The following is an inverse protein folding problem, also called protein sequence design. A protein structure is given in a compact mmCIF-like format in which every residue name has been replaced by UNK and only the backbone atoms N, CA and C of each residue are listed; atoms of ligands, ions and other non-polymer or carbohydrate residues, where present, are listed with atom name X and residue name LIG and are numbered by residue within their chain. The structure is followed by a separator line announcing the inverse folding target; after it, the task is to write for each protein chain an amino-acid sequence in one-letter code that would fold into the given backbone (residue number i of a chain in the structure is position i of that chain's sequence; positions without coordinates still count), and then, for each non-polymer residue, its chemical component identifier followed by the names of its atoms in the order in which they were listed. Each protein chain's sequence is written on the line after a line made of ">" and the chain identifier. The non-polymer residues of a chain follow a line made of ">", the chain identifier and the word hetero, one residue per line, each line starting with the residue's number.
data_IF_994777541043
#
_entry.id   IF_994777541043
#
_cell.length_a   1.000
_cell.length_b   1.000
_cell.length_c   1.000
_cell.angle_alpha   90.00
_cell.angle_beta   90.00
_cell.angle_gamma   90.00
#
_symmetry.space_group_name_H-M   'P 1'
#
loop_
_entity.id
_entity.type
_entity.pdbx_description
1 polymer ?
#
# COMPACT_ATOMS: atom_id res chain seq x y z
N UNK A 1 -6.17 -14.14 -4.63
CA UNK A 1 -5.23 -13.46 -4.75
C UNK A 1 -3.64 -13.89 -4.36
N UNK A 2 -2.73 -14.06 -4.91
CA UNK A 2 -1.32 -14.65 -4.26
C UNK A 2 -0.49 -13.69 -3.08
N UNK A 3 -0.34 -14.10 -2.48
CA UNK A 3 0.39 -13.40 -1.37
C UNK A 3 2.17 -13.46 -1.76
N UNK A 4 2.44 -12.03 -2.06
CA UNK A 4 3.85 -12.26 -2.48
C UNK A 4 4.41 -12.00 -1.57
N UNK A 5 5.24 -12.90 -1.07
CA UNK A 5 6.15 -12.81 -0.19
C UNK A 5 7.67 -12.14 -0.26
N UNK A 6 8.03 -10.84 0.26
CA UNK A 6 9.24 -10.43 0.04
C UNK A 6 10.31 -11.35 0.03
N UNK A 7 10.93 -11.32 -1.21
CA UNK A 7 12.12 -12.48 -1.72
C UNK A 7 12.96 -11.08 -0.95
N UNK A 8 13.41 -11.40 0.25
CA UNK A 8 14.88 -10.42 0.21
C UNK A 8 15.58 -10.92 -1.18
N UNK A 9 16.03 -9.72 -1.91
CA UNK A 9 16.68 -9.62 -2.77
C UNK A 9 18.30 -9.71 -2.48
N UNK A 10 18.72 -11.34 -2.54
CA UNK A 10 20.28 -11.87 -2.08
C UNK A 10 20.67 -11.04 -3.33
N UNK A 11 21.53 -10.18 -3.16
CA UNK A 11 22.78 -9.61 -4.42
C UNK A 11 23.66 -10.65 -4.63
N UNK A 12 23.11 -11.11 -5.78
CA UNK A 12 24.33 -12.42 -6.94
C UNK A 12 25.35 -11.30 -7.32
N UNK A 13 26.88 -11.25 -6.73
CA UNK A 13 27.80 -10.74 -7.01
C UNK A 13 28.67 -11.43 -8.14
N UNK A 14 29.04 -11.54 -9.54
CA UNK A 14 29.80 -12.01 -10.13
C UNK A 14 31.03 -12.07 -9.48
N UNK A 15 31.64 -13.33 -10.08
CA UNK A 15 32.91 -13.99 -9.18
C UNK A 15 33.85 -13.21 -10.37
N UNK A 16 34.62 -12.30 -9.61
CA UNK A 16 35.87 -11.36 -9.84
C UNK A 16 37.41 -12.27 -10.03
N UNK A 17 37.79 -12.27 -10.84
CA UNK A 17 39.16 -12.92 -11.63
C UNK A 17 39.88 -12.09 -11.72
N UNK A 18 40.87 -12.33 -10.36
CA UNK A 18 42.19 -11.30 -11.25
C UNK A 18 43.11 -12.21 -11.62
N UNK A 19 43.84 -12.09 -12.47
CA UNK A 19 44.71 -12.97 -13.58
C UNK A 19 45.93 -13.38 -12.37
N UNK A 20 46.26 -14.60 -12.72
CA UNK A 20 47.46 -14.94 -11.71
C UNK A 20 47.37 -14.97 -10.17
N UNK A 21 46.21 -14.35 -9.27
CA UNK A 21 46.38 -14.57 -7.98
C UNK A 21 44.70 -14.72 -7.19
N UNK A 22 44.29 -15.35 -8.61
CA UNK A 22 42.73 -15.46 -7.38
C UNK A 22 42.56 -16.48 -6.22
N UNK A 23 44.43 -17.36 -6.30
CA UNK A 23 44.12 -17.74 -4.86
C UNK A 23 44.45 -17.07 -3.67
N UNK A 24 44.93 -15.91 -3.50
CA UNK A 24 45.16 -15.03 -2.72
C UNK A 24 44.05 -14.05 -2.83
N UNK A 25 43.30 -13.87 -3.01
CA UNK A 25 42.01 -12.73 -3.03
C UNK A 25 41.35 -13.43 -2.80
N UNK A 26 41.07 -14.82 -2.72
CA UNK A 26 39.86 -15.86 -2.27
C UNK A 26 40.48 -15.92 -0.51
N UNK A 27 41.34 -16.05 -0.54
CA UNK A 27 42.30 -16.62 0.53
C UNK A 27 41.99 -14.66 2.03
N UNK A 28 42.41 -14.03 1.35
CA UNK A 28 41.82 -12.19 1.79
C UNK A 28 40.43 -12.04 2.02
N UNK A 29 39.36 -12.49 1.19
CA UNK A 29 38.15 -12.53 1.13
C UNK A 29 37.70 -13.38 2.89
N UNK A 30 38.19 -14.61 2.39
CA UNK A 30 37.61 -15.25 3.65
C UNK A 30 38.44 -14.98 4.99
N UNK A 31 39.50 -14.67 4.84
CA UNK A 31 40.11 -13.70 6.25
C UNK A 31 39.35 -12.15 6.83
N UNK A 32 38.57 -11.74 5.76
CA UNK A 32 37.31 -11.08 6.56
C UNK A 32 36.56 -10.98 7.20
N UNK A 33 36.07 -12.63 6.66
CA UNK A 33 34.86 -13.22 7.81
C UNK A 33 34.76 -13.58 8.89
N UNK A 34 33.92 -12.82 10.05
CA UNK A 34 33.74 -13.08 11.00
C UNK A 34 33.15 -14.66 11.38
N UNK A 35 33.98 -14.67 12.43
CA UNK A 35 33.87 -16.37 12.54
C UNK A 35 32.48 -17.20 12.98
N UNK A 36 31.57 -16.26 12.83
CA UNK A 36 30.13 -16.62 13.12
C UNK A 36 30.02 -17.05 11.80
N UNK A 37 30.27 -16.25 10.80
CA UNK A 37 29.46 -16.05 9.59
C UNK A 37 30.63 -16.88 8.60
N UNK A 38 31.48 -17.53 8.81
CA UNK A 38 31.95 -18.19 8.02
C UNK A 38 31.79 -19.59 8.46
N UNK A 39 31.70 -19.84 10.05
CA UNK A 39 31.58 -21.49 10.13
C UNK A 39 29.90 -21.55 9.88
N UNK A 40 28.90 -20.77 9.95
CA UNK A 40 27.71 -21.01 9.73
C UNK A 40 27.18 -21.03 8.65
N UNK A 41 28.14 -20.54 8.08
CA UNK A 41 28.05 -20.13 5.77
C UNK A 41 28.64 -21.25 5.12
N UNK A 42 30.10 -21.67 5.78
CA UNK A 42 30.11 -23.15 5.58
C UNK A 42 29.85 -24.14 5.91
N UNK A 43 29.19 -24.56 7.16
CA UNK A 43 28.13 -25.40 7.22
C UNK A 43 26.80 -25.93 6.28
N UNK A 44 26.40 -24.81 5.65
CA UNK A 44 25.39 -24.95 4.37
C UNK A 44 25.65 -25.26 3.02
N UNK A 45 27.15 -25.19 3.11
CA UNK A 45 27.52 -25.40 1.61
C UNK A 45 28.53 -26.96 1.42
N UNK A 46 27.63 -28.10 1.73
CA UNK A 46 27.69 -29.90 1.69
C UNK A 46 28.70 -30.12 0.26
N UNK A 47 29.08 -29.19 -0.32
CA UNK A 47 29.69 -29.71 -1.58
C UNK A 47 31.02 -29.39 -1.63
N UNK A 48 31.22 -27.76 -1.19
CA UNK A 48 32.29 -27.10 -0.69
C UNK A 48 33.18 -28.26 0.80
N UNK A 49 32.81 -28.28 1.73
CA UNK A 49 32.61 -29.06 2.68
C UNK A 49 33.68 -30.65 2.29
N UNK A 50 32.34 -31.32 1.33
CA UNK A 50 32.96 -32.60 1.09
C UNK A 50 34.75 -32.28 0.11
N UNK A 51 34.54 -31.37 -0.49
CA UNK A 51 35.72 -31.06 -1.59
C UNK A 51 36.79 -30.88 -0.87
N UNK A 52 36.97 -30.23 0.37
CA UNK A 52 37.68 -29.38 1.28
C UNK A 52 38.52 -30.37 2.28
N UNK A 53 37.68 -31.67 2.28
CA UNK A 53 37.65 -32.63 3.27
C UNK A 53 37.45 -32.44 4.67
N UNK A 54 36.29 -31.37 4.99
CA UNK A 54 35.98 -31.03 6.10
C UNK A 54 34.20 -31.31 6.49
N UNK A 55 34.40 -31.79 7.65
CA UNK A 55 32.85 -33.24 8.29
C UNK A 55 32.09 -31.44 8.71
N UNK A 56 30.29 -31.31 8.44
CA UNK A 56 29.73 -30.69 9.12
C UNK A 56 30.28 -30.45 10.98
N UNK A 57 30.46 -31.90 11.43
CA UNK A 57 30.95 -31.70 12.86
C UNK A 57 32.04 -31.22 13.47
N UNK A 58 33.02 -31.03 12.40
CA UNK A 58 34.67 -30.51 12.61
C UNK A 58 34.16 -28.91 12.80
N UNK A 59 33.16 -28.48 11.79
CA UNK A 59 32.87 -27.26 11.83
C UNK A 59 32.17 -26.58 12.84
N UNK A 60 31.12 -27.30 13.39
CA UNK A 60 29.96 -27.19 14.56
C UNK A 60 30.95 -27.65 15.92
N UNK A 61 32.20 -28.10 16.39
CA UNK A 61 32.70 -28.02 17.44
C UNK A 61 33.90 -27.34 17.44
N UNK A 62 33.84 -26.33 16.34
CA UNK A 62 35.30 -25.59 16.07
C UNK A 62 36.45 -26.33 16.56
N UNK A 63 36.46 -27.16 15.98
CA UNK A 63 37.70 -28.15 16.26
C UNK A 63 39.21 -27.71 14.90
N UNK A 64 38.91 -26.68 14.18
CA UNK A 64 39.67 -25.69 13.49
C UNK A 64 40.08 -24.51 13.96
N UNK A 65 41.01 -24.23 13.90
CA UNK A 65 41.09 -22.61 13.57
C UNK A 65 40.64 -21.87 12.46
N UNK A 66 40.43 -20.72 12.48
CA UNK A 66 40.37 -20.10 11.17
C UNK A 66 41.21 -19.63 9.97
N UNK A 67 42.19 -20.02 10.32
CA UNK A 67 43.25 -19.70 9.27
C UNK A 67 43.38 -20.95 8.74
N UNK A 68 43.64 -22.34 9.31
CA UNK A 68 43.15 -23.67 9.22
C UNK A 68 42.23 -23.97 8.08
N UNK A 69 41.07 -23.26 8.39
CA UNK A 69 39.78 -23.21 7.10
C UNK A 69 39.95 -22.39 6.08
N UNK A 70 40.37 -21.18 6.26
CA UNK A 70 40.72 -20.17 5.32
C UNK A 70 41.97 -21.41 4.32
N UNK A 71 42.82 -21.59 4.30
CA UNK A 71 43.60 -22.32 3.87
C UNK A 71 43.31 -23.51 3.07
N UNK A 72 41.98 -24.65 3.53
CA UNK A 72 41.63 -25.87 3.17
C UNK A 72 40.45 -25.01 1.93
N UNK A 73 39.45 -24.14 2.32
CA UNK A 73 38.47 -23.56 1.75
C UNK A 73 38.66 -22.74 0.45
N UNK A 74 39.93 -21.62 0.63
CA UNK A 74 40.30 -20.46 -0.58
C UNK A 74 40.59 -21.10 -1.64
N UNK A 75 40.81 -22.62 -2.07
CA UNK A 75 41.70 -23.11 -3.40
C UNK A 75 39.85 -23.58 -4.19
N UNK A 76 38.84 -23.51 -3.56
CA UNK A 76 37.74 -23.71 -3.55
C UNK A 76 36.50 -23.18 -3.81
N UNK A 77 36.91 -21.89 -2.86
CA UNK A 77 35.67 -20.84 -3.00
C UNK A 77 34.90 -20.40 -4.34
N UNK A 78 35.38 -20.22 -5.50
CA UNK A 78 34.79 -20.04 -6.52
C UNK A 78 33.75 -21.17 -7.00
N UNK A 79 33.86 -22.17 -6.65
CA UNK A 79 33.31 -23.66 -6.91
C UNK A 79 31.87 -23.68 -5.80
N UNK A 80 31.80 -22.80 -4.82
CA UNK A 80 31.37 -22.73 -3.18
C UNK A 80 30.63 -21.55 -3.85
N UNK A 81 29.84 -21.27 -5.31
CA UNK A 81 29.36 -19.75 -5.32
C UNK A 81 28.28 -18.68 -4.61
N UNK A 82 27.34 -19.95 -3.63
CA UNK A 82 26.58 -19.64 -2.84
C UNK A 82 27.74 -19.07 -2.03
N UNK A 83 28.34 -19.99 -1.17
CA UNK A 83 29.05 -19.52 -0.27
C UNK A 83 29.91 -18.20 -0.57
N UNK A 84 30.80 -17.99 -1.57
CA UNK A 84 31.42 -17.18 -2.16
C UNK A 84 30.22 -15.97 -2.26
N UNK A 85 29.52 -15.73 -2.55
CA UNK A 85 27.90 -14.79 -2.64
C UNK A 85 27.91 -14.37 -0.95
N UNK A 86 27.89 -15.30 -0.25
CA UNK A 86 27.91 -14.96 1.13
C UNK A 86 28.69 -14.10 2.00
N UNK A 87 30.12 -14.23 1.12
CA UNK A 87 31.35 -13.62 1.72
C UNK A 87 31.41 -12.50 0.90
N UNK A 88 31.14 -12.63 0.00
CA UNK A 88 31.14 -11.23 -1.17
C UNK A 88 30.31 -9.64 -0.26
N UNK A 89 29.06 -10.41 -0.03
CA UNK A 89 27.72 -9.95 0.27
C UNK A 89 27.88 -9.11 1.68
N UNK A 90 28.52 -9.92 2.76
CA UNK A 90 28.99 -9.70 4.24
C UNK A 90 29.65 -8.65 3.93
N UNK A 91 30.88 -8.72 2.82
CA UNK A 91 32.05 -8.07 3.07
C UNK A 91 31.72 -6.32 2.34
N UNK A 92 30.67 -6.43 1.35
CA UNK A 92 30.07 -5.00 0.62
C UNK A 92 29.33 -4.28 1.63
N UNK A 93 28.40 -5.48 3.04
CA UNK A 93 27.34 -4.17 3.07
C UNK A 93 27.89 -4.24 4.80
N UNK A 94 29.06 -4.81 4.80
CA UNK A 94 29.60 -4.32 6.40
C UNK A 94 31.17 -3.92 6.51
N UNK A 95 31.73 -4.43 5.38
CA UNK A 95 33.29 -4.02 5.89
C UNK A 95 33.75 -2.96 4.83
N UNK A 96 33.00 -3.30 3.59
CA UNK A 96 33.88 -2.23 2.36
C UNK A 96 33.38 -0.46 2.58
N UNK A 97 32.01 -0.52 3.25
CA UNK A 97 31.47 0.65 3.63
C UNK A 97 32.43 1.73 4.41
N UNK A 98 32.44 1.00 5.61
CA UNK A 98 33.92 1.73 6.71
C UNK A 98 35.26 1.88 5.56
N UNK A 99 35.65 1.17 4.96
CA UNK A 99 36.83 1.38 4.22
C UNK A 99 37.33 2.65 3.71
N UNK A 100 35.85 2.60 2.84
CA UNK A 100 35.63 3.40 1.46
C UNK A 100 35.50 4.90 2.45
N UNK A 101 34.75 5.01 3.10
CA UNK A 101 34.20 6.47 4.11
C UNK A 101 35.68 7.08 4.51
N UNK A 102 36.66 5.66 5.12
CA UNK A 102 37.66 6.48 5.85
C UNK A 102 38.79 6.71 5.04
N UNK A 103 39.22 6.38 3.74
CA UNK A 103 39.62 6.53 2.68
C UNK A 103 39.02 7.93 2.04
N UNK A 104 38.41 8.20 1.77
CA UNK A 104 37.25 9.25 1.16
C UNK A 104 38.05 10.46 2.11
N UNK A 105 37.54 10.39 3.32
CA UNK A 105 37.72 11.03 4.56
C UNK A 105 39.39 11.77 4.80
N UNK A 106 40.44 10.45 4.42
CA UNK A 106 42.08 11.18 4.53
C UNK A 106 42.45 11.42 3.71
N UNK A 107 41.65 11.09 1.76
CA UNK A 107 41.68 11.70 0.79
C UNK A 107 40.65 12.98 0.34
N UNK A 108 40.29 13.42 0.94
CA UNK A 108 39.38 14.32 0.76
C UNK A 108 38.69 14.36 -0.70
N UNK A 109 38.40 13.16 -1.21
CA UNK A 109 37.61 12.80 -2.32
C UNK A 109 36.96 11.61 -2.62
N UNK A 110 35.89 11.43 -3.85
CA UNK A 110 36.04 10.61 -3.62
C UNK A 110 36.87 9.40 -4.10
N UNK A 111 36.51 7.72 -3.60
CA UNK A 111 37.26 6.75 -4.42
C UNK A 111 38.05 6.28 -5.40
N UNK A 112 36.98 6.62 -6.08
CA UNK A 112 36.78 6.43 -7.72
C UNK A 112 37.60 7.77 -8.66
N UNK A 113 38.10 8.98 -7.38
CA UNK A 113 38.74 10.23 -8.56
C UNK A 113 39.98 10.51 -7.64
N UNK A 114 40.62 9.24 -7.09
CA UNK A 114 42.06 9.07 -6.43
C UNK A 114 43.09 8.46 -7.42
N UNK A 115 43.98 9.32 -8.30
CA UNK A 115 44.87 8.57 -9.14
C UNK A 115 45.54 7.36 -9.03
N UNK A 116 46.18 6.82 -9.89
CA UNK A 116 46.83 5.65 -9.82
C UNK A 116 47.91 5.61 -8.98
N UNK A 117 48.57 6.76 -9.21
CA UNK A 117 49.79 7.28 -8.32
C UNK A 117 49.55 7.40 -7.00
N UNK A 118 48.65 7.61 -6.80
CA UNK A 118 48.61 8.50 -5.15
C UNK A 118 48.29 7.04 -4.34
N UNK A 119 47.76 6.02 -4.93
CA UNK A 119 47.62 4.71 -3.87
C UNK A 119 48.54 3.90 -2.97
N UNK A 120 49.89 3.81 -3.90
CA UNK A 120 51.18 3.80 -3.00
C UNK A 120 51.05 4.18 -1.38
N UNK A 121 50.96 5.28 -1.30
CA UNK A 121 50.59 6.50 -0.38
C UNK A 121 49.62 5.89 0.76
N UNK A 122 48.51 5.99 -0.33
CA UNK A 122 47.20 5.34 0.79
C UNK A 122 47.27 4.10 1.94
N UNK A 123 48.36 3.12 0.63
CA UNK A 123 48.26 1.88 1.11
C UNK A 123 49.22 1.53 2.77
N UNK A 124 50.13 2.70 2.46
CA UNK A 124 51.05 2.49 3.08
C UNK A 124 50.53 3.28 4.58
N UNK A 125 49.87 4.51 4.85
CA UNK A 125 48.73 5.01 5.39
C UNK A 125 48.09 4.40 5.91
N UNK A 126 46.93 2.99 5.21
CA UNK A 126 46.23 2.62 5.70
C UNK A 126 46.45 1.28 6.44
N UNK A 127 47.75 0.82 6.42
CA UNK A 127 48.05 -0.30 6.82
C UNK A 127 49.27 -0.11 8.11
N UNK A 128 49.61 1.51 7.99
CA UNK A 128 49.79 2.37 9.16
C UNK A 128 48.82 2.15 10.66
N UNK A 129 48.07 2.21 9.82
CA UNK A 129 46.43 2.80 10.66
C UNK A 129 45.75 1.77 11.00
N UNK A 130 46.63 0.31 10.94
CA UNK A 130 46.18 -0.91 11.28
C UNK A 130 44.81 -1.26 10.74
N UNK A 131 44.76 -0.62 9.16
CA UNK A 131 44.03 -1.53 8.42
C UNK A 131 44.50 -3.15 8.05
N UNK A 132 43.86 -3.95 7.88
CA UNK A 132 44.15 -5.21 7.28
C UNK A 132 44.86 -5.10 5.80
N UNK A 133 45.84 -6.05 5.46
CA UNK A 133 46.37 -6.29 4.33
C UNK A 133 45.00 -7.03 3.46
N UNK A 134 44.87 -8.15 3.76
CA UNK A 134 43.45 -9.22 3.47
C UNK A 134 41.93 -7.93 3.08
N UNK A 135 41.67 -6.73 4.64
CA UNK A 135 40.83 -5.88 3.33
C UNK A 135 41.09 -4.89 2.52
N UNK A 136 42.62 -4.20 2.54
CA UNK A 136 42.65 -3.84 1.27
C UNK A 136 42.78 -4.71 -0.18
N UNK A 137 43.25 -5.73 -0.20
CA UNK A 137 43.56 -6.75 -1.13
C UNK A 137 41.83 -6.67 -2.07
N UNK A 138 41.08 -7.18 -0.49
CA UNK A 138 39.56 -7.07 -0.87
C UNK A 138 38.75 -5.94 -1.32
N UNK A 139 38.94 -4.70 -0.87
CA UNK A 139 38.89 -3.28 -1.42
C UNK A 139 39.67 -3.04 -3.33
N UNK A 140 40.34 -3.56 -3.37
CA UNK A 140 40.67 -3.36 -5.18
C UNK A 140 40.28 -4.54 -5.66
N UNK A 141 40.08 -5.64 -5.35
CA UNK A 141 39.14 -6.84 -5.99
C UNK A 141 38.11 -5.94 -6.45
N UNK A 142 37.20 -5.24 -5.98
CA UNK A 142 35.45 -5.04 -5.91
C UNK A 142 35.61 -3.57 -5.77
N UNK A 143 36.23 -2.79 -5.66
CA UNK A 143 36.21 -1.25 -6.30
C UNK A 143 36.58 -1.03 -7.37
N UNK A 144 35.60 -0.51 -8.11
CA UNK A 144 35.99 -0.33 -9.84
C UNK A 144 37.33 -0.77 -10.18
N UNK A 145 36.84 -2.41 -10.41
CA UNK A 145 37.42 -3.64 -10.96
C UNK A 145 37.58 -3.33 -12.27
N UNK A 146 38.65 -3.09 -13.20
CA UNK A 146 39.53 -3.47 -13.45
C UNK A 146 41.12 -2.61 -13.08
N UNK A 147 40.82 -1.54 -12.72
CA UNK A 147 41.78 -0.33 -12.58
C UNK A 147 43.10 -0.55 -11.54
N UNK A 148 42.78 -1.29 -10.29
CA UNK A 148 43.13 -1.15 -9.13
C UNK A 148 44.03 -2.83 -8.85
N UNK A 149 43.17 -3.38 -9.92
CA UNK A 149 44.07 -5.03 -9.67
C UNK A 149 45.43 -5.02 -9.88
N UNK A 150 46.03 -4.49 -10.71
CA UNK A 150 47.48 -4.34 -10.63
C UNK A 150 48.27 -4.14 -9.25
N UNK A 151 47.62 -3.46 -8.76
CA UNK A 151 48.12 -3.03 -7.12
C UNK A 151 48.01 -4.39 -6.65
N UNK A 152 47.35 -5.42 -6.52
CA UNK A 152 46.97 -6.24 -5.53
C UNK A 152 48.32 -7.53 -5.15
N UNK A 153 49.06 -7.46 -6.43
CA UNK A 153 50.72 -8.15 -6.35
C UNK A 153 51.45 -7.56 -5.57
N UNK A 154 51.34 -5.95 -5.92
CA UNK A 154 52.57 -5.05 -5.18
C UNK A 154 52.29 -5.15 -3.60
N UNK A 155 50.92 -5.17 -3.27
CA UNK A 155 50.29 -4.72 -1.80
C UNK A 155 50.85 -6.45 -0.91
N UNK A 156 50.64 -7.54 -1.84
CA UNK A 156 51.48 -8.48 -1.16
C UNK A 156 52.59 -8.79 -1.12
N UNK A 157 53.49 -8.66 -1.70
CA UNK A 157 55.19 -8.44 -2.11
C UNK A 157 55.69 -7.43 -0.99
N UNK A 158 54.81 -6.37 -0.66
CA UNK A 158 55.24 -5.38 0.59
C UNK A 158 54.87 -5.87 1.51
N UNK A 159 54.04 -6.42 1.90
CA UNK A 159 53.61 -6.84 3.29
C UNK A 159 53.11 -8.21 3.35
N UNK A 160 54.22 -9.28 2.89
CA UNK A 160 53.83 -10.76 2.86
C UNK A 160 54.09 -11.08 4.42
N UNK A 161 54.92 -10.87 5.34
CA UNK A 161 54.43 -11.02 7.05
C UNK A 161 53.36 -10.88 7.56
N UNK A 162 52.24 -9.49 6.96
CA UNK A 162 51.00 -9.20 7.42
C UNK A 162 49.91 -9.83 6.93
N UNK A 163 49.91 -10.43 5.50
CA UNK A 163 49.13 -11.12 4.71
C UNK A 163 49.40 -12.59 5.34
N UNK A 164 50.34 -13.02 5.22
CA UNK A 164 50.84 -14.39 6.07
C UNK A 164 50.00 -14.64 8.02
N UNK A 165 50.06 -13.60 8.46
CA UNK A 165 49.64 -13.15 9.45
C UNK A 165 47.59 -13.23 9.90
N UNK A 166 47.42 -12.97 8.66
CA UNK A 166 45.67 -12.23 8.36
C UNK A 166 45.18 -13.79 7.99
N UNK A 167 45.76 -14.26 6.78
CA UNK A 167 44.91 -15.12 5.79
C UNK A 167 45.75 -16.96 5.77
N UNK A 168 46.69 -17.03 6.91
CA UNK A 168 47.88 -18.37 7.01
C UNK A 168 47.70 -18.99 5.80
N UNK A 169 47.70 -17.82 4.34
CA UNK A 169 48.55 -18.56 3.24
C UNK A 169 49.97 -17.76 2.74
N UNK A 170 51.18 -18.54 2.87
CA UNK A 170 52.15 -18.08 2.28
C UNK A 170 52.25 -17.90 0.79
N UNK A 171 52.48 -16.24 0.36
CA UNK A 171 53.18 -16.45 -0.70
C UNK A 171 53.97 -16.85 -1.56
N UNK A 172 53.11 -17.58 -2.86
CA UNK A 172 54.06 -18.47 -3.64
C UNK A 172 55.24 -17.31 -4.23
N UNK A 173 56.14 -18.20 -5.58
CA UNK A 173 57.51 -18.06 -5.89
C UNK A 173 57.35 -16.86 -6.87
N UNK A 174 55.74 -16.40 -7.70
CA UNK A 174 54.98 -15.28 -8.35
C UNK A 174 55.57 -14.01 -7.59
N UNK A 175 56.19 -13.72 -6.24
CA UNK A 175 56.16 -12.54 -5.75
C UNK A 175 57.60 -12.32 -5.42
N UNK A 176 58.29 -11.67 -5.80
CA UNK A 176 59.40 -11.10 -5.69
C UNK A 176 59.84 -11.01 -4.17
N UNK A 177 59.91 -11.78 -3.32
CA UNK A 177 59.95 -11.55 -1.80
C UNK A 177 61.53 -11.99 -1.52
N UNK A 178 62.14 -11.06 -0.33
CA UNK A 178 63.58 -10.67 0.02
C UNK A 178 63.97 -12.26 0.74
N UNK A 179 64.88 -13.03 -0.11
CA UNK A 179 65.69 -13.72 1.17
C UNK A 179 65.50 -13.93 2.84
N UNK A 180 65.54 -12.66 2.67
CA UNK A 180 65.57 -12.13 4.55
C UNK A 180 64.28 -12.59 5.31
N UNK A 181 62.91 -12.35 4.40
CA UNK A 181 61.43 -12.20 5.16
C UNK A 181 61.33 -13.76 5.27
N UNK A 182 61.97 -14.70 4.42
CA UNK A 182 61.14 -15.90 4.59
C UNK A 182 61.77 -16.80 5.92
N UNK A 183 62.94 -16.28 6.02
CA UNK A 183 63.59 -16.97 7.01
C UNK A 183 63.11 -16.62 8.80
N UNK A 184 62.67 -15.70 9.03
CA UNK A 184 62.43 -14.94 10.16
C UNK A 184 60.67 -15.76 10.41
N UNK A 185 60.24 -16.41 9.75
CA UNK A 185 59.25 -16.83 10.02
C UNK A 185 59.04 -18.23 10.71
N UNK A 186 60.14 -18.67 10.83
CA UNK A 186 60.67 -20.34 11.53
C UNK A 186 61.21 -20.48 12.54
N UNK A 187 62.15 -19.23 13.47
CA UNK A 187 62.65 -19.29 14.42
C UNK A 187 62.43 -18.09 15.61
N UNK A 188 61.82 -18.53 16.79
CA UNK A 188 62.18 -18.01 18.34
C UNK A 188 62.00 -19.43 19.29
N UNK A 189 63.74 -19.99 19.52
CA UNK A 189 64.01 -19.97 21.03
C UNK A 189 65.08 -20.93 20.95
N UNK A 190 65.85 -20.41 21.48
CA UNK A 190 66.66 -20.97 22.51
C UNK A 190 68.03 -19.84 22.61
N UNK A 191 68.78 -20.06 23.71
CA UNK A 191 70.21 -19.57 24.31
C UNK A 191 70.25 -18.04 24.43
N UNK A 192 70.89 -18.21 25.82
CA UNK A 192 72.37 -18.72 26.68
C UNK A 192 71.85 -19.13 28.11
N UNK A 193 72.86 -19.84 28.79
CA UNK A 193 73.40 -19.97 29.97
C UNK A 193 74.43 -19.76 30.21
N UNK A 194 75.41 -19.64 31.62
CA UNK A 194 76.70 -19.82 32.07
C UNK A 194 77.80 -18.58 32.31
N UNK A 195 78.43 -17.81 32.99
CA UNK A 195 78.54 -19.18 34.48
C UNK A 195 80.48 -17.98 34.50
N UNK A 196 80.46 -18.12 35.90
CA UNK A 196 82.18 -17.95 36.28
C UNK A 196 82.62 -16.65 36.92
N UNK A 197 83.41 -16.62 37.89
CA UNK A 197 83.68 -17.50 38.98
C UNK A 197 85.26 -16.43 39.65
N UNK A 198 85.13 -16.66 41.19
CA UNK A 198 85.99 -15.87 41.73
C UNK A 198 87.43 -16.59 41.65
N UNK A 199 88.30 -15.36 42.66
CA UNK A 199 89.52 -15.89 43.57
C UNK A 199 90.77 -15.27 43.07
N UNK A 200 91.37 -13.92 44.39
CA UNK A 200 92.65 -14.06 45.08
C UNK A 200 93.86 -14.90 45.29
N UNK A 201 94.79 -14.64 45.50
CA UNK A 201 95.59 -13.81 46.41
C UNK A 201 96.84 -13.86 46.88
N UNK A 202 97.86 -13.32 47.37
CA UNK A 202 98.75 -13.50 48.24
C UNK A 202 100.05 -13.64 47.96
N UNK A 203 101.46 -12.87 48.20
CA UNK A 203 101.25 -11.55 49.37
C UNK A 203 102.59 -12.80 49.83
N UNK A 204 104.29 -12.19 49.43
CA UNK A 204 105.42 -12.44 50.45
C UNK A 204 106.44 -10.96 50.25
N UNK A 205 106.40 -10.09 50.10
CA UNK A 205 107.13 -8.86 49.92
C UNK A 205 106.97 -8.05 51.22
N UNK A 206 106.66 -8.56 52.00
CA UNK A 206 105.63 -7.75 53.50
C UNK A 206 106.52 -6.90 54.03
N UNK A 207 108.55 -6.53 53.87
CA UNK A 207 108.64 -6.27 55.26
C UNK A 207 109.82 -5.19 55.10
N UNK A 208 110.54 -4.80 53.67
CA UNK A 208 111.08 -3.67 53.26
C UNK A 208 109.96 -3.32 52.09
N UNK A 209 109.24 -3.81 51.85
CA UNK A 209 107.91 -3.16 51.07
C UNK A 209 106.98 -2.75 52.06
N UNK A 210 107.10 -2.50 53.30
CA UNK A 210 106.09 -2.20 54.26
C UNK A 210 106.19 -0.50 54.51
N UNK A 211 107.77 0.15 54.77
CA UNK A 211 108.21 1.69 54.66
C UNK A 211 107.66 2.46 53.64
N UNK A 212 108.13 1.55 51.98
CA UNK A 212 107.30 1.96 50.80
C UNK A 212 106.23 2.04 50.79
N UNK A 213 105.94 0.98 51.12
CA UNK A 213 104.08 0.92 51.29
C UNK A 213 103.32 1.95 52.80
N UNK A 214 104.19 2.23 53.16
CA UNK A 214 103.82 3.13 54.46
C UNK A 214 103.42 4.44 53.59
N UNK A 215 104.37 4.40 52.64
CA UNK A 215 104.30 5.81 51.83
C UNK A 215 103.51 5.48 50.96
N UNK A 216 103.17 4.52 49.77
CA UNK A 216 102.48 4.03 48.78
C UNK A 216 101.74 4.22 49.60
N UNK A 217 101.26 3.94 50.85
CA UNK A 217 99.64 3.39 51.38
C UNK A 217 99.36 5.35 51.55
N UNK A 218 99.84 6.10 52.10
CA UNK A 218 100.47 7.47 52.54
C UNK A 218 99.63 7.84 51.30
N UNK A 219 100.54 8.01 49.84
CA UNK A 219 100.18 7.79 48.68
C UNK A 219 98.64 7.46 48.29
N UNK A 220 98.36 6.04 48.71
CA UNK A 220 97.48 5.86 48.02
C UNK A 220 96.11 5.78 49.06
N UNK A 221 96.21 6.55 50.28
CA UNK A 221 95.17 6.74 51.21
C UNK A 221 94.92 8.30 50.24
N UNK A 222 96.02 9.23 50.28
CA UNK A 222 95.36 10.19 49.79
C UNK A 222 94.81 9.92 48.04
N UNK A 223 95.36 9.35 47.54
CA UNK A 223 94.68 8.77 46.48
C UNK A 223 93.19 8.35 46.34
N UNK A 224 93.46 7.37 47.15
CA UNK A 224 92.23 6.38 47.87
C UNK A 224 91.12 7.48 48.51
N UNK A 225 91.52 9.05 49.14
CA UNK A 225 90.01 9.66 49.65
C UNK A 225 90.05 10.59 48.20
N UNK A 226 90.85 10.77 47.37
CA UNK A 226 90.43 12.11 46.29
C UNK A 226 89.62 10.90 45.29
N UNK A 227 90.24 9.39 45.21
CA UNK A 227 89.28 8.15 44.16
C UNK A 227 88.35 8.28 45.01
N UNK A 228 88.21 8.03 46.17
CA UNK A 228 86.56 7.86 46.99
C UNK A 228 85.62 9.32 46.85
N UNK A 229 86.45 10.28 46.88
CA UNK A 229 85.38 11.52 46.59
C UNK A 229 85.29 11.14 45.44
N UNK A 230 85.54 11.44 44.11
CA UNK A 230 85.23 11.39 43.15
C UNK A 230 84.36 10.15 42.44
N UNK A 231 84.31 8.68 43.70
CA UNK A 231 83.52 7.56 43.40
C UNK A 231 82.05 8.30 44.24
N UNK A 232 82.51 8.72 45.32
CA UNK A 232 81.20 9.17 46.18
C UNK A 232 80.74 9.86 44.81
N UNK A 233 80.99 11.24 44.50
CA UNK A 233 80.53 12.33 43.85
C UNK A 233 79.67 11.28 42.57
N UNK A 234 80.44 10.76 41.87
CA UNK A 234 80.07 9.84 40.84
C UNK A 234 78.42 9.29 40.98
N UNK A 235 79.02 8.51 41.98
CA UNK A 235 77.29 7.68 43.15
C UNK A 235 76.63 8.38 43.37
N UNK A 236 77.23 9.36 44.05
CA UNK A 236 75.47 10.61 44.09
C UNK A 236 74.61 11.08 43.04
N UNK A 237 75.67 11.38 41.57
CA UNK A 237 75.15 12.01 40.64
C UNK A 237 74.55 10.74 39.99
N UNK A 238 74.54 9.32 40.07
CA UNK A 238 74.24 8.32 39.63
C UNK A 238 72.63 8.08 40.59
N UNK A 239 72.69 8.33 41.73
CA UNK A 239 71.93 7.83 42.49
C UNK A 239 70.42 9.07 42.44
N UNK A 240 70.85 10.29 42.25
CA UNK A 240 69.92 10.72 41.70
C UNK A 240 69.66 11.15 40.09
N UNK A 241 70.09 10.55 39.38
CA UNK A 241 69.63 10.44 38.38
C UNK A 241 68.86 8.94 38.33
N UNK A 242 68.74 8.14 39.03
CA UNK A 242 68.25 7.25 39.16
C UNK A 242 66.75 7.47 39.81
N UNK A 243 67.06 7.97 41.18
CA UNK A 243 65.72 8.86 41.51
C UNK A 243 64.91 10.06 40.52
N UNK A 244 65.28 10.45 39.72
CA UNK A 244 64.84 11.48 38.63
C UNK A 244 64.20 10.36 37.70
N UNK A 245 64.78 9.17 36.90
CA UNK A 245 64.19 8.58 36.18
C UNK A 245 63.10 7.53 36.74
N UNK A 246 63.30 7.22 38.57
CA UNK A 246 61.83 6.55 39.06
C UNK A 246 61.20 7.37 39.11
N UNK A 247 61.18 8.87 39.52
CA UNK A 247 60.18 9.81 39.39
C UNK A 247 59.39 9.96 37.99
N UNK A 248 59.98 9.22 36.94
CA UNK A 248 59.72 9.78 35.50
C UNK A 248 58.67 8.84 35.26
N UNK A 249 59.15 7.42 35.29
CA UNK A 249 58.46 6.47 35.68
C UNK A 249 56.95 6.38 36.01
N UNK A 250 57.26 6.72 37.29
CA UNK A 250 55.82 6.60 38.00
C UNK A 250 55.05 7.70 37.44
N UNK A 251 55.75 8.88 37.32
CA UNK A 251 54.62 10.30 36.32
C UNK A 251 53.80 9.68 35.17
N UNK A 252 54.92 8.86 34.05
CA UNK A 252 54.30 8.16 32.97
C UNK A 252 53.41 7.24 33.29
N UNK A 253 54.02 6.81 34.25
CA UNK A 253 52.95 5.25 34.76
C UNK A 253 51.22 5.88 35.14
N UNK A 254 51.04 6.94 36.17
CA UNK A 254 49.88 7.71 36.74
C UNK A 254 49.42 8.33 34.90
N UNK A 255 50.06 8.93 33.94
CA UNK A 255 49.14 9.22 32.64
C UNK A 255 48.83 8.31 31.74
N UNK A 256 49.63 7.38 31.72
CA UNK A 256 48.91 6.45 31.02
C UNK A 256 47.70 5.82 31.83
N UNK A 257 47.50 4.97 33.10
CA UNK A 257 46.69 4.73 33.37
C UNK A 257 45.11 5.69 33.34
N UNK A 258 45.54 7.11 33.33
CA UNK A 258 44.32 7.88 33.20
C UNK A 258 44.37 8.19 31.64
N UNK A 259 44.79 7.82 30.64
CA UNK A 259 44.92 7.85 28.98
C UNK A 259 43.89 6.39 28.74
N UNK A 260 44.31 5.39 29.72
CA UNK A 260 43.17 3.85 29.49
C UNK A 260 41.89 4.11 29.91
N UNK A 261 42.01 4.74 31.41
CA UNK A 261 40.88 5.08 31.78
C UNK A 261 39.89 6.08 30.90
N UNK A 262 40.27 7.47 30.46
CA UNK A 262 39.96 8.26 29.48
C UNK A 262 38.85 7.50 27.68
N UNK A 263 40.30 6.52 27.16
CA UNK A 263 40.19 5.24 26.46
C UNK A 263 39.15 4.57 26.63
N UNK A 264 39.14 4.06 27.73
CA UNK A 264 37.51 3.46 28.18
C UNK A 264 36.43 3.74 28.05
N UNK A 265 36.28 5.29 28.58
CA UNK A 265 34.90 6.02 28.76
C UNK A 265 34.67 6.13 27.09
N UNK A 266 35.59 7.19 26.47
CA UNK A 266 34.97 6.92 24.97
C UNK A 266 34.94 5.79 24.06
N UNK A 267 35.46 4.64 24.50
CA UNK A 267 34.78 3.73 23.76
C UNK A 267 33.34 3.27 24.06
N UNK A 268 32.83 3.35 25.34
CA UNK A 268 31.39 2.92 26.03
C UNK A 268 31.01 3.92 25.65
N UNK A 269 30.76 5.22 25.07
CA UNK A 269 30.44 6.49 24.60
C UNK A 269 30.05 6.21 23.25
N UNK A 270 31.41 6.00 22.49
CA UNK A 270 31.20 5.53 21.40
C UNK A 270 30.21 3.98 20.89
N UNK A 271 30.31 3.20 21.64
CA UNK A 271 29.23 1.93 21.13
C UNK A 271 27.79 2.47 21.91
N UNK A 272 27.40 3.35 23.04
CA UNK A 272 25.91 3.89 23.01
C UNK A 272 25.61 4.90 21.60
N UNK A 273 26.40 5.62 21.22
CA UNK A 273 26.53 6.66 19.64
C UNK A 273 25.72 5.16 18.98
N UNK A 274 26.73 4.13 18.52
CA UNK A 274 26.25 3.20 17.37
C UNK A 274 24.96 2.21 18.06
N UNK A 275 24.89 2.21 18.96
CA UNK A 275 23.32 1.68 19.58
C UNK A 275 22.02 2.98 19.16
N UNK A 276 22.50 3.86 19.37
CA UNK A 276 21.33 5.17 19.37
C UNK A 276 21.12 4.92 17.88
N UNK A 277 21.97 5.22 16.96
CA UNK A 277 22.19 5.24 15.57
C UNK A 277 21.50 4.16 15.28
N UNK A 278 21.72 2.66 15.29
CA UNK A 278 21.06 1.66 14.91
C UNK A 278 19.65 1.86 15.30
N UNK A 279 19.36 2.37 16.29
CA UNK A 279 17.56 2.36 16.99
C UNK A 279 16.89 3.33 16.38
N UNK A 280 17.67 4.79 15.74
CA UNK A 280 17.42 5.92 14.88
C UNK A 280 16.69 5.10 13.60
N UNK A 281 18.06 4.38 12.71
CA UNK A 281 17.72 3.59 11.25
C UNK A 281 16.62 2.87 11.73
N UNK A 282 16.51 2.05 12.79
CA UNK A 282 15.14 1.33 12.68
C UNK A 282 13.74 2.19 13.29
N UNK A 283 13.85 3.08 13.51
CA UNK A 283 12.37 4.25 13.47
C UNK A 283 12.46 4.44 12.14
N UNK A 284 12.98 5.14 11.50
CA UNK A 284 13.61 5.48 10.13
C UNK A 284 12.47 4.45 9.25
N UNK A 285 13.07 3.51 8.99
CA UNK A 285 12.72 2.15 8.22
C UNK A 285 11.15 1.81 8.35
N UNK A 286 10.95 1.92 10.18
CA UNK A 286 9.69 1.75 10.73
C UNK A 286 8.43 2.93 9.98
N UNK A 287 8.93 4.15 10.05
CA UNK A 287 7.86 5.38 9.64
C UNK A 287 7.83 4.96 7.79
N UNK A 288 9.42 5.30 7.31
CA UNK A 288 8.87 5.35 6.05
C UNK A 288 7.80 3.73 5.56
N UNK A 289 7.82 2.39 5.93
CA UNK A 289 6.86 1.45 6.22
C UNK A 289 5.42 1.81 5.99
N UNK A 290 5.12 2.93 7.17
CA UNK A 290 3.48 3.90 7.57
C UNK A 290 3.93 4.62 6.60
N UNK A 291 4.41 5.11 6.12
CA UNK A 291 3.86 6.34 5.06
C UNK A 291 3.76 5.81 3.74
N UNK A 292 4.51 4.80 3.16
CA UNK A 292 4.06 3.49 2.04
C UNK A 292 2.79 3.24 2.41
N UNK A 293 2.05 2.53 3.13
CA UNK A 293 0.91 2.30 3.51
C UNK A 293 -0.45 3.09 3.34
N UNK A 294 -0.04 4.25 3.89
CA UNK A 294 -0.68 5.62 3.77
C UNK A 294 -1.32 5.88 2.93
N UNK A 295 0.12 6.10 1.73
CA UNK A 295 0.33 6.36 0.30
C UNK A 295 -0.52 5.28 -0.15
N UNK A 296 -0.56 3.95 0.00
CA UNK A 296 -1.49 3.19 -0.53
C UNK A 296 -2.93 3.39 -0.39
N UNK A 297 -3.34 3.66 0.98
CA UNK A 297 -4.57 3.98 1.23
C UNK A 297 -5.14 4.81 0.73
N UNK A 298 -4.40 6.31 0.37
CA UNK A 298 -5.12 7.56 -0.11
C UNK A 298 -4.97 7.28 -1.49
N UNK A 299 -4.17 6.17 -2.21
CA UNK A 299 -4.93 5.54 -3.01
C UNK A 299 -5.59 4.80 -3.74
N UNK A 300 -6.02 4.31 -2.67
CA UNK A 300 -7.68 3.62 -2.81
C UNK A 300 -8.90 4.34 -2.53
N UNK A 301 -8.42 5.47 -1.36
CA UNK A 301 -10.03 5.98 -1.47
C UNK A 301 -9.54 7.45 -2.29
N UNK A 302 -8.81 7.43 -3.48
CA UNK A 302 -9.24 8.36 -4.61
C UNK A 302 -9.78 7.79 -5.46
N UNK A 303 -9.77 6.17 -5.43
CA UNK A 303 -10.18 5.49 -6.49
C UNK A 303 -11.62 5.44 -5.73
N UNK A 304 -12.14 4.93 -4.69
CA UNK A 304 -13.58 4.95 -3.95
C UNK A 304 -14.03 6.64 -4.38
N UNK A 305 -13.60 7.14 -3.79
CA UNK A 305 -13.91 8.88 -4.38
C UNK A 305 -14.65 9.28 -5.93
N UNK A 306 -13.32 8.85 -6.91
CA UNK A 306 -13.87 8.89 -8.36
C UNK A 306 -15.38 7.64 -8.98
N UNK A 307 -14.92 6.36 -8.22
CA UNK A 307 -16.23 5.49 -8.30
C UNK A 307 -17.85 6.04 -7.97
N UNK A 308 -17.85 6.37 -6.66
CA UNK A 308 -18.73 7.49 -5.90
C UNK A 308 -19.22 8.65 -6.57
N UNK A 309 -18.40 9.11 -7.72
CA UNK A 309 -18.61 10.22 -8.39
C UNK A 309 -19.15 10.23 -9.92
N UNK A 310 -18.85 8.98 -10.00
CA UNK A 310 -19.75 8.02 -11.72
C UNK A 310 -20.96 8.12 -10.95
N UNK A 311 -20.85 7.04 -10.11
CA UNK A 311 -22.35 6.51 -9.43
C UNK A 311 -23.24 7.64 -9.42
N UNK A 312 -22.93 8.79 -8.81
CA UNK A 312 -23.61 10.25 -8.79
C UNK A 312 -24.26 10.78 -10.23
N UNK A 313 -23.00 10.68 -11.09
CA UNK A 313 -23.44 11.45 -12.44
C UNK A 313 -24.56 10.59 -13.32
N UNK A 314 -24.13 8.87 -13.12
CA UNK A 314 -25.20 7.94 -13.59
C UNK A 314 -26.60 8.54 -12.83
N UNK A 315 -26.82 8.41 -11.92
CA UNK A 315 -28.31 8.52 -10.87
C UNK A 315 -28.40 9.96 -11.56
N UNK A 316 -28.28 10.88 -11.34
CA UNK A 316 -28.17 12.41 -11.83
C UNK A 316 -29.09 11.83 -13.04
N UNK A 317 -28.27 11.34 -13.86
CA UNK A 317 -28.56 11.24 -15.52
C UNK A 317 -30.41 10.30 -15.44
N UNK A 318 -30.18 9.35 -14.88
CA UNK A 318 -31.28 8.61 -14.64
C UNK A 318 -32.22 9.43 -13.64
N UNK A 319 -32.48 10.23 -13.30
CA UNK A 319 -33.52 10.88 -12.58
C UNK A 319 -33.76 11.76 -13.74
N UNK A 320 -33.46 12.54 -14.54
CA UNK A 320 -33.65 13.77 -15.65
C UNK A 320 -34.15 12.66 -16.78
N UNK A 321 -33.91 11.62 -16.55
CA UNK A 321 -34.79 10.30 -18.22
C UNK A 321 -36.23 10.13 -17.13
N UNK A 322 -36.10 9.63 -16.25
CA UNK A 322 -37.42 9.83 -15.06
C UNK A 322 -38.52 11.13 -15.00
N UNK A 323 -37.92 11.95 -15.10
CA UNK A 323 -38.28 13.53 -15.03
C UNK A 323 -39.01 13.77 -16.23
N UNK A 324 -38.13 13.12 -17.58
CA UNK A 324 -38.68 13.87 -19.09
C UNK A 324 -40.00 12.74 -19.13
N UNK A 325 -39.88 11.72 -18.68
CA UNK A 325 -40.64 10.20 -18.81
C UNK A 325 -42.18 10.51 -18.19
N UNK A 326 -42.17 11.33 -16.72
CA UNK A 326 -43.60 11.48 -16.05
C UNK A 326 -43.59 12.57 -16.86
N UNK A 327 -43.07 13.62 -17.48
CA UNK A 327 -44.24 14.65 -18.15
C UNK A 327 -44.22 14.17 -19.49
N UNK A 328 -43.47 13.33 -19.82
CA UNK A 328 -44.41 12.97 -21.24
C UNK A 328 -46.12 12.43 -21.01
N UNK A 329 -46.38 11.66 -20.02
CA UNK A 329 -47.08 10.93 -19.81
C UNK A 329 -48.74 11.17 -18.86
N UNK A 330 -47.76 13.00 -18.27
CA UNK A 330 -48.37 13.94 -17.73
C UNK A 330 -49.68 14.33 -18.88
N UNK A 331 -48.28 14.77 -19.79
CA UNK A 331 -48.85 15.14 -21.24
C UNK A 331 -50.12 14.35 -21.83
N UNK A 332 -49.66 13.15 -21.97
CA UNK A 332 -50.25 12.57 -22.92
C UNK A 332 -51.56 11.88 -21.76
N UNK A 333 -51.63 12.00 -20.77
CA UNK A 333 -53.06 11.70 -19.76
C UNK A 333 -53.49 12.97 -20.09
N UNK A 334 -53.20 14.25 -20.25
CA UNK A 334 -53.91 15.25 -20.42
C UNK A 334 -55.06 15.13 -21.93
N UNK A 335 -54.28 14.89 -22.61
CA UNK A 335 -54.46 15.17 -24.08
C UNK A 335 -55.30 13.42 -24.06
N UNK A 336 -55.17 12.68 -23.61
CA UNK A 336 -56.81 11.44 -23.75
C UNK A 336 -57.87 12.15 -22.73
N UNK A 337 -57.42 12.95 -21.76
CA UNK A 337 -58.45 13.14 -20.78
C UNK A 337 -59.43 14.40 -21.32
N UNK A 338 -58.94 15.16 -22.35
CA UNK A 338 -59.74 16.24 -23.46
C UNK A 338 -59.71 15.78 -24.25
N UNK A 339 -59.44 14.50 -24.83
CA UNK A 339 -60.42 13.65 -25.87
C UNK A 339 -61.60 12.82 -25.83
N UNK A 340 -61.41 12.16 -24.18
CA UNK A 340 -62.88 11.74 -23.63
C UNK A 340 -63.71 12.28 -23.37
N UNK A 341 -63.11 13.92 -22.80
CA UNK A 341 -64.09 14.60 -22.88
C UNK A 341 -65.41 15.24 -23.84
N UNK A 342 -64.50 15.14 -24.85
CA UNK A 342 -64.69 16.15 -26.26
C UNK A 342 -65.53 14.52 -26.46
N UNK A 343 -65.56 13.40 -26.59
CA UNK A 343 -66.27 11.86 -26.92
C UNK A 343 -67.55 12.33 -26.34
N UNK A 344 -67.48 12.31 -24.90
CA UNK A 344 -68.43 12.15 -24.50
C UNK A 344 -69.30 13.79 -24.43
N UNK A 345 -69.48 14.81 -24.99
CA UNK A 345 -69.97 16.03 -24.63
C UNK A 345 -70.58 15.63 -26.43
N UNK A 346 -69.88 15.35 -27.34
CA UNK A 346 -70.19 14.67 -28.55
C UNK A 346 -71.35 14.08 -28.90
N UNK A 347 -71.05 12.82 -27.85
CA UNK A 347 -72.14 11.41 -27.72
C UNK A 347 -73.53 12.16 -27.35
N UNK A 348 -73.27 13.22 -26.11
CA UNK A 348 -74.47 13.51 -25.26
C UNK A 348 -75.13 14.04 -26.32
N UNK A 349 -74.91 15.23 -26.76
CA UNK A 349 -75.35 16.30 -27.61
C UNK A 349 -75.44 15.39 -28.61
N UNK A 350 -75.77 14.91 -29.39
CA UNK A 350 -76.16 13.46 -30.58
C UNK A 350 -77.55 13.21 -29.87
N UNK A 351 -77.38 12.48 -28.59
CA UNK A 351 -78.28 11.55 -27.91
C UNK A 351 -79.78 12.89 -27.44
N UNK A 352 -79.04 14.27 -27.09
CA UNK A 352 -79.81 15.15 -26.80
C UNK A 352 -80.57 15.67 -28.27
N UNK A 353 -80.08 15.47 -29.34
CA UNK A 353 -80.64 15.95 -31.04
C UNK A 353 -81.66 15.04 -31.00
N UNK A 354 -81.41 13.68 -30.71
CA UNK A 354 -82.44 12.88 -31.50
C UNK A 354 -83.26 12.57 -30.39
N UNK A 355 -83.53 12.75 -28.82
CA UNK A 355 -84.37 13.11 -28.48
C UNK A 355 -85.48 14.32 -28.45
N UNK A 356 -84.51 15.49 -28.48
CA UNK A 356 -85.50 16.95 -29.35
C UNK A 356 -86.60 16.46 -30.61
N UNK A 357 -85.37 15.57 -31.31
CA UNK A 357 -86.89 15.61 -32.44
C UNK A 357 -87.57 14.20 -32.34
N UNK A 358 -87.48 13.43 -31.94
CA UNK A 358 -88.79 12.80 -31.22
C UNK A 358 -89.75 13.48 -30.42
N UNK A 359 -89.12 14.30 -29.78
CA UNK A 359 -90.12 14.77 -28.81
C UNK A 359 -91.02 15.98 -29.61
N UNK A 360 -89.97 16.88 -30.84
CA UNK A 360 -90.79 16.86 -31.60
C UNK A 360 -91.84 16.41 -32.75
N UNK A 361 -91.28 15.59 -33.20
CA UNK A 361 -91.82 14.76 -33.76
C UNK A 361 -93.10 13.97 -33.19
N UNK A 362 -93.76 13.59 -32.12
CA UNK A 362 -94.47 13.70 -31.14
C UNK A 362 -95.37 14.84 -30.85
N UNK A 363 -94.80 15.67 -30.46
CA UNK A 363 -95.91 17.12 -30.77
C UNK A 363 -96.39 17.42 -31.84
N UNK A 364 -96.31 17.09 -32.98
CA UNK A 364 -96.37 17.67 -34.60
C UNK A 364 -97.49 16.24 -34.63
N UNK A 365 -97.67 15.10 -34.33
CA UNK A 365 -98.53 14.09 -34.25
C UNK A 365 -99.61 14.55 -33.14
N UNK A 366 -99.37 15.01 -32.07
CA UNK A 366 -100.42 15.65 -30.91
C UNK A 366 -101.10 16.29 -31.93
N UNK A 367 -100.27 17.22 -32.36
CA UNK A 367 -100.95 18.66 -33.41
C UNK A 367 -101.76 18.40 -34.10
N UNK A 368 -101.51 17.41 -35.19
CA UNK A 368 -101.89 16.48 -36.48
C UNK A 368 -103.57 15.91 -35.95
N UNK A 369 -103.07 15.14 -34.98
CA UNK A 369 -104.23 14.37 -33.85
C UNK A 369 -105.65 15.72 -33.72
N UNK A 370 -105.05 16.79 -32.68
CA UNK A 370 -106.24 18.05 -32.57
C UNK A 370 -106.72 18.77 -33.73
N UNK A 371 -105.88 18.93 -34.55
CA UNK A 371 -106.50 19.44 -35.70
C UNK A 371 -107.71 18.64 -36.99
N UNK A 372 -107.56 17.29 -36.09
CA UNK A 372 -108.46 16.54 -37.12
C UNK A 372 -109.75 16.19 -36.56
N UNK A 373 -109.47 16.45 -34.65
CA UNK A 373 -110.52 16.17 -34.12
C UNK A 373 -111.27 18.00 -33.72
N UNK A 374 -110.36 19.00 -34.33
CA UNK A 374 -110.94 20.11 -34.18
C UNK A 374 -112.10 20.47 -35.47
N UNK A 375 -111.47 19.57 -36.42
CA UNK A 375 -112.32 19.61 -37.42
C UNK A 375 -113.54 18.95 -37.56
N UNK A 376 -113.77 17.45 -36.59
CA UNK A 376 -114.87 16.43 -36.59
C UNK A 376 -116.20 17.17 -35.73
N UNK A 377 -115.25 18.18 -34.71
CA UNK A 377 -116.12 19.07 -33.98
C UNK A 377 -116.83 20.17 -34.89
N UNK A 378 -116.16 20.72 -35.41
CA UNK A 378 -116.94 21.68 -36.96
C UNK A 378 -117.56 21.10 -37.61
N UNK A 379 -117.42 19.84 -38.52
CA UNK A 379 -118.54 19.25 -39.12
C UNK A 379 -119.72 19.23 -38.30
N UNK A 380 -119.23 17.85 -37.09
CA UNK A 380 -120.50 17.84 -36.07
C UNK A 380 -121.65 19.50 -35.71
N UNK A 381 -120.65 20.15 -35.44
CA UNK A 381 -121.37 21.75 -35.39
C UNK A 381 -122.39 22.27 -36.62
N UNK A 382 -121.18 21.97 -37.98
CA UNK A 382 -122.39 22.24 -39.02
C UNK A 382 -123.26 21.21 -39.51
N UNK A 383 -123.25 19.92 -38.93
CA UNK A 383 -124.47 19.60 -39.15
C UNK A 383 -125.78 19.12 -38.19
N UNK A 384 -125.30 19.94 -37.07
CA UNK A 384 -126.13 19.98 -35.73
C UNK A 384 -127.23 21.46 -35.70
N UNK A 385 -126.27 22.63 -36.89
CA UNK A 385 -127.00 23.64 -36.79
C UNK A 385 -128.36 23.90 -37.98
N UNK A 386 -128.31 23.06 -38.96
CA UNK A 386 -129.38 22.91 -39.76
C UNK A 386 -130.56 22.34 -39.09
N UNK A 387 -129.79 21.17 -37.63
CA UNK A 387 -131.05 20.26 -37.25
C UNK A 387 -131.92 21.79 -36.12
N UNK A 388 -131.03 22.51 -35.73
CA UNK A 388 -131.17 23.49 -34.55
C UNK A 388 -132.48 24.61 -35.39
N UNK A 389 -132.20 24.76 -36.36
CA UNK A 389 -132.66 25.40 -37.43
C UNK A 389 -134.27 24.77 -38.00
N UNK A 390 -134.33 23.70 -38.18
CA UNK A 390 -135.24 22.67 -38.31
C UNK A 390 -136.28 22.68 -37.33
N UNK A 391 -135.91 22.51 -36.03
CA UNK A 391 -136.58 22.51 -34.78
C UNK A 391 -137.35 23.65 -34.59
N UNK A 392 -136.09 25.05 -34.75
CA UNK A 392 -136.85 26.05 -34.80
C UNK A 392 -137.87 26.81 -36.00
N UNK A 393 -137.63 26.24 -37.16
CA UNK A 393 -139.02 26.22 -38.01
C UNK A 393 -139.84 25.55 -37.45
N UNK A 394 -139.61 24.12 -36.72
CA UNK A 394 -140.77 23.40 -36.48
C UNK A 394 -141.74 23.59 -35.55
N UNK A 395 -140.90 24.65 -34.31
CA UNK A 395 -141.30 25.40 -33.54
C UNK A 395 -142.19 26.33 -33.52
N UNK A 396 -142.26 27.38 -34.43
CA UNK A 396 -142.53 28.68 -35.06
C UNK A 396 -144.03 27.90 -35.91
N UNK A 397 -143.73 26.65 -36.80
CA UNK A 397 -144.90 25.99 -37.43
C UNK A 397 -146.17 25.50 -36.25
N UNK A 398 -145.55 24.65 -35.12
CA UNK A 398 -146.12 24.54 -33.94
C UNK A 398 -146.93 25.77 -33.70
N UNK A 399 -146.52 26.84 -33.65
CA UNK A 399 -146.78 27.97 -32.81
C UNK A 399 -148.25 28.69 -33.54
N UNK A 400 -147.36 28.72 -34.86
CA UNK A 400 -148.88 28.89 -36.05
C UNK A 400 -150.12 27.98 -35.78
N UNK A 401 -149.89 26.85 -36.11
CA UNK A 401 -151.04 25.78 -35.58
C UNK A 401 -151.33 25.74 -34.39
N UNK A 402 -150.33 26.28 -33.36
CA UNK A 402 -151.82 26.60 -31.85
C UNK A 402 -152.40 27.80 -32.08
N UNK A 403 -151.90 28.83 -32.60
CA UNK A 403 -152.87 30.01 -33.28
C UNK A 403 -153.53 29.91 -34.19
N UNK A 404 -153.50 29.07 -34.91
CA UNK A 404 -154.66 28.45 -36.00
C UNK A 404 -155.66 27.45 -34.70
N UNK A 405 -155.00 26.96 -34.10
CA UNK A 405 -156.28 26.06 -33.38
C UNK A 405 -157.21 26.51 -32.42
N UNK A 406 -156.64 27.41 -31.97
CA UNK A 406 -157.07 28.55 -31.04
C UNK A 406 -158.04 29.97 -31.96
N UNK A 407 -157.88 30.10 -32.90
CA UNK A 407 -158.65 30.57 -34.36
C UNK A 407 -160.01 29.57 -34.34
N UNK A 408 -159.68 28.52 -34.98
CA UNK A 408 -160.60 27.33 -35.05
C UNK A 408 -161.63 26.93 -34.05
N UNK A 409 -161.01 26.71 -32.83
CA UNK A 409 -161.93 26.97 -31.12
C UNK A 409 -162.57 27.98 -30.96
N UNK A 410 -162.23 29.06 -31.67
CA UNK A 410 -163.14 30.44 -31.31
C UNK A 410 -164.33 30.75 -32.82
N UNK A 411 -164.79 29.52 -33.44
CA UNK A 411 -165.47 29.06 -34.40
C UNK A 411 -166.04 27.91 -34.01
N UNK A 412 -167.86 28.20 -34.06
CA UNK A 412 -168.57 27.27 -33.39
C UNK A 412 -168.97 26.20 -34.04
N UNK A 413 -169.31 24.95 -33.99
CA UNK A 413 -170.18 23.25 -33.81
C UNK A 413 -169.49 22.58 -35.23
N UNK A 414 -168.95 21.48 -35.29
CA UNK A 414 -170.05 20.20 -34.59
C UNK A 414 -169.07 19.21 -34.51
N UNK A 415 -169.07 18.38 -33.45
CA UNK A 415 -168.33 16.68 -32.83
C UNK A 415 -169.36 15.73 -33.74
N UNK A 416 -168.92 14.68 -34.17
CA UNK A 416 -169.32 13.38 -33.71
C UNK A 416 -168.72 12.66 -32.94
N UNK A 417 -168.86 11.22 -32.23
CA UNK A 417 -167.98 10.26 -31.14
C UNK A 417 -167.28 9.02 -31.73
N UNK A 418 -167.05 8.40 -30.87
CA UNK A 418 -165.87 7.22 -31.17
C UNK A 418 -165.99 6.17 -31.43
N UNK A 419 -165.27 5.57 -32.36
CA UNK A 419 -165.21 4.01 -32.12
C UNK A 419 -163.22 3.21 -31.77
N UNK A 420 -163.72 2.60 -31.17
CA UNK A 420 -162.42 1.97 -30.27
C UNK A 420 -161.77 0.46 -31.28
N UNK A 421 -160.86 -0.21 -30.17
CA UNK A 421 -160.51 -1.17 -30.63
C UNK A 421 -159.40 -1.99 -31.95
N UNK A 422 -158.68 -2.61 -32.38
CA UNK A 422 -157.91 -3.48 -31.35
C UNK A 422 -156.31 -3.19 -31.36
N UNK A 423 -155.62 -3.00 -30.13
CA UNK A 423 -155.17 -4.62 -29.34
C UNK A 423 -153.63 -5.12 -30.30
N UNK A 424 -152.37 -4.89 -29.10
CA UNK A 424 -151.17 -5.98 -28.85
C UNK A 424 -150.46 -5.28 -29.96
N UNK A 425 -149.14 -5.38 -29.64
CA UNK A 425 -148.18 -5.86 -28.40
C UNK A 425 -146.63 -5.56 -28.49
N UNK A 426 -146.14 -5.29 -26.88
CA UNK A 426 -145.24 -4.47 -26.61
C UNK A 426 -144.23 -5.71 -26.28
N UNK A 427 -142.98 -4.97 -26.27
CA UNK A 427 -141.73 -5.75 -25.39
C UNK A 427 -140.68 -6.32 -26.63
N UNK A 428 -139.15 -6.16 -26.94
CA UNK A 428 -138.39 -6.05 -25.47
C UNK A 428 -137.29 -5.47 -25.55
N UNK A 429 -136.51 -4.92 -24.62
CA UNK A 429 -135.35 -4.16 -24.53
C UNK A 429 -134.40 -4.99 -24.10
N UNK A 430 -133.69 -5.36 -24.63
CA UNK A 430 -131.74 -6.01 -24.18
C UNK A 430 -130.90 -4.99 -24.55
N UNK A 431 -130.16 -4.28 -23.41
CA UNK A 431 -128.48 -3.95 -23.30
C UNK A 431 -127.32 -4.35 -23.04
N UNK A 432 -126.52 -4.89 -23.56
CA UNK A 432 -125.31 -5.88 -22.90
C UNK A 432 -124.13 -4.94 -23.62
N UNK A 433 -123.82 -4.27 -22.31
CA UNK A 433 -122.46 -3.82 -22.20
C UNK A 433 -121.02 -4.63 -21.70
N UNK A 434 -120.22 -5.27 -22.97
CA UNK A 434 -118.94 -5.85 -22.07
C UNK A 434 -117.99 -5.45 -22.68
N UNK A 435 -116.86 -5.20 -21.97
CA UNK A 435 -115.81 -4.43 -21.13
C UNK A 435 -114.27 -5.59 -21.93
N UNK A 436 -113.88 -5.34 -22.76
CA UNK A 436 -112.84 -5.97 -23.34
C UNK A 436 -111.75 -4.97 -23.20
N UNK A 437 -110.83 -5.97 -21.65
CA UNK A 437 -109.68 -5.45 -21.17
C UNK A 437 -108.44 -6.46 -21.76
N UNK A 438 -107.71 -5.20 -22.75
CA UNK A 438 -106.45 -6.46 -23.37
C UNK A 438 -105.43 -6.10 -21.99
N UNK A 439 -104.34 -6.60 -21.64
CA UNK A 439 -102.82 -6.35 -21.24
C UNK A 439 -102.41 -6.01 -21.84
N UNK A 440 -101.81 -4.88 -22.12
CA UNK A 440 -100.18 -4.12 -23.21
C UNK A 440 -99.09 -4.86 -22.13
N UNK A 441 -98.48 -5.50 -22.86
CA UNK A 441 -96.94 -5.92 -23.11
C UNK A 441 -96.05 -4.84 -22.65
N UNK A 442 -95.14 -3.78 -22.01
CA UNK A 442 -94.60 -3.23 -21.78
C UNK A 442 -92.80 -3.58 -22.56
N UNK A 443 -92.57 -3.47 -23.05
CA UNK A 443 -90.68 -3.47 -23.41
C UNK A 443 -90.07 -2.27 -22.69
#
# INVERSE_FOLDING_TARGET
>A
MSKKSGKSRNKNYPYTVVEGIDKYVDAALLAEMPDLTLYTGLKLETKLLKKVGITTSEITRKSMTRKEIVQRVYPHLFEGYNFYNLCVSFWMDFVASDIIERIEKEQNCAIKEIALEDWEEIMDWAIQEKMKVSSMITLFRFVDSPVLHPLIPALIEKYPKKYYQETGVKPGEEFQLGELELKTLDETEEALSEGRTEESASDQELLSGLDEAVKVMGLLKQRLSSVGEDYRSKYEAAHEQINNLTNQVTNLSKELKEKEQQNEMLQKHNEALQKQNRDAKKNVEGLESQLQTQKKESGRLGTLVGEIRKEKDDLQQENRQLQSKVSTLEQEKSVLTKQIEQQLEGEWSKKMLVLRMEKENEAQQFEREINSLSRQVEELEAQLQPQRTRILCLEEELQELRQKYDQLFQQPVHVPEPIQDDGEDLEDFSLDIFIDNKPMQIK
#
